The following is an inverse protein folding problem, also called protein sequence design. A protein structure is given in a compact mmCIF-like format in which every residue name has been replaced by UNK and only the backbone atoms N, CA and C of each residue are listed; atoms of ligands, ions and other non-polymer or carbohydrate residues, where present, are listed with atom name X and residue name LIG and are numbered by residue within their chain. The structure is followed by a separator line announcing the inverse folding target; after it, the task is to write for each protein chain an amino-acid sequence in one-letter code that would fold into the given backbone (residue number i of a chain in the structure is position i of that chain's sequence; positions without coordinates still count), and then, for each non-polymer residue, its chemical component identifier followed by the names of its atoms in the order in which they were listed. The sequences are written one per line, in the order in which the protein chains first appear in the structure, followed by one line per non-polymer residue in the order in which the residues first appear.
data_IF_068120867448
#
_entry.id   IF_068120867448
#
_cell.length_a   1.000
_cell.length_b   1.000
_cell.length_c   1.000
_cell.angle_alpha   90.00
_cell.angle_beta   90.00
_cell.angle_gamma   90.00
#
_symmetry.space_group_name_H-M   'P 1'
#
loop_
_entity.id
_entity.type
_entity.pdbx_description
1 polymer ?
#
# COMPACT_ATOMS: atom_id res chain seq x y z
N UNK A 1 42.33 7.21 29.64
CA UNK A 1 42.58 7.53 30.44
C UNK A 1 42.55 9.24 30.02
N UNK A 2 41.33 9.78 29.96
CA UNK A 2 40.94 10.96 29.59
C UNK A 2 39.62 11.53 30.00
N UNK A 3 38.70 11.85 31.22
CA UNK A 3 38.92 13.22 31.25
C UNK A 3 37.39 13.60 31.30
N UNK A 4 36.50 13.11 32.27
CA UNK A 4 36.23 14.43 33.13
C UNK A 4 34.52 14.98 32.55
N UNK A 5 33.44 14.68 32.80
CA UNK A 5 31.79 15.22 33.82
C UNK A 5 32.06 17.06 33.22
N UNK A 6 30.60 16.90 32.69
CA UNK A 6 30.60 18.62 32.85
C UNK A 6 29.01 18.80 33.10
N UNK A 7 28.23 19.13 34.41
CA UNK A 7 26.91 19.23 34.42
C UNK A 7 25.76 20.60 34.46
N UNK A 8 24.85 20.05 34.43
CA UNK A 8 23.59 21.18 34.63
C UNK A 8 22.48 21.74 33.45
N UNK A 9 21.52 21.72 33.70
CA UNK A 9 20.40 21.90 34.17
C UNK A 9 18.84 22.37 33.64
N UNK A 10 18.24 21.52 33.68
CA UNK A 10 16.51 21.67 34.17
C UNK A 10 16.15 23.43 33.29
N UNK A 11 15.12 23.69 33.29
CA UNK A 11 13.76 24.20 33.20
C UNK A 11 13.64 24.90 31.66
N UNK A 12 12.39 24.77 31.21
CA UNK A 12 10.97 25.44 31.59
C UNK A 12 9.47 24.76 30.85
N UNK A 13 8.52 24.56 31.29
CA UNK A 13 7.70 24.13 30.97
C UNK A 13 6.95 25.67 30.11
N UNK A 14 6.21 25.23 29.15
CA UNK A 14 5.17 26.61 28.49
C UNK A 14 3.93 25.93 27.54
N UNK A 15 3.07 25.75 28.11
CA UNK A 15 2.09 25.42 27.00
C UNK A 15 1.31 27.44 27.03
N UNK A 16 1.21 27.66 25.85
CA UNK A 16 0.48 29.18 25.59
C UNK A 16 -0.20 28.47 24.43
N UNK A 17 -1.79 28.39 25.11
CA UNK A 17 -2.93 27.98 24.39
C UNK A 17 -2.97 29.88 24.24
N UNK A 18 -3.18 30.23 22.76
CA UNK A 18 -3.46 31.39 22.34
C UNK A 18 -4.96 31.52 22.34
N UNK A 19 -5.99 31.60 23.17
CA UNK A 19 -7.53 31.84 22.78
C UNK A 19 -7.50 33.27 22.35
N UNK A 20 -7.84 33.56 21.29
CA UNK A 20 -9.36 34.34 20.60
C UNK A 20 -10.44 33.42 20.87
N UNK A 21 -11.35 34.06 21.74
CA UNK A 21 -12.08 35.34 22.28
C UNK A 21 -13.03 35.54 21.64
N UNK A 22 -13.90 34.82 21.88
CA UNK A 22 -15.72 35.46 21.70
C UNK A 22 -16.47 34.27 22.53
N UNK A 23 -16.68 34.97 23.70
CA UNK A 23 -17.86 34.11 24.09
C UNK A 23 -19.26 34.98 23.83
N UNK A 24 -20.45 33.95 23.17
CA UNK A 24 -21.94 34.48 23.39
C UNK A 24 -22.36 33.62 24.76
N UNK A 25 -22.81 33.98 25.52
CA UNK A 25 -23.85 33.14 26.59
C UNK A 25 -24.62 31.83 25.76
N UNK A 26 -25.15 30.90 26.45
CA UNK A 26 -25.64 29.57 25.95
C UNK A 26 -27.50 29.43 25.88
N UNK A 27 -27.81 29.35 25.00
CA UNK A 27 -29.40 29.28 24.50
C UNK A 27 -29.53 28.53 23.48
N UNK A 28 -30.50 27.44 23.74
CA UNK A 28 -30.59 26.55 23.24
C UNK A 28 -30.92 25.84 22.20
N UNK A 29 -30.90 24.76 21.20
CA UNK A 29 -31.39 24.06 20.09
C UNK A 29 -31.17 24.35 18.76
N UNK A 30 -30.53 24.38 17.53
CA UNK A 30 -30.82 24.04 16.39
C UNK A 30 -29.32 23.40 15.62
N UNK A 31 -29.36 22.43 14.65
CA UNK A 31 -28.61 21.85 14.43
C UNK A 31 -27.14 21.85 13.60
N UNK A 32 -26.36 21.39 13.86
CA UNK A 32 -24.86 21.29 13.22
C UNK A 32 -25.06 20.94 11.84
N UNK A 33 -25.13 21.82 10.70
CA UNK A 33 -24.88 21.25 9.60
C UNK A 33 -23.11 20.94 8.92
N UNK A 34 -23.56 19.31 9.43
CA UNK A 34 -22.58 18.32 8.91
C UNK A 34 -22.35 19.13 7.10
N UNK A 35 -20.74 19.23 7.25
CA UNK A 35 -19.99 19.30 6.17
C UNK A 35 -20.89 18.11 5.67
N UNK A 36 -20.73 18.65 4.13
CA UNK A 36 -21.25 16.91 3.12
C UNK A 36 -19.78 16.41 2.62
N UNK A 37 -19.38 15.15 3.38
CA UNK A 37 -18.58 14.49 3.12
C UNK A 37 -19.12 13.82 1.56
N UNK A 38 -18.27 14.57 0.79
CA UNK A 38 -18.11 14.00 -0.69
C UNK A 38 -17.95 12.27 -0.47
N UNK A 39 -18.38 11.54 -0.86
CA UNK A 39 -18.10 10.10 -1.21
C UNK A 39 -16.93 10.21 -2.21
N UNK A 40 -16.17 9.66 -2.23
CA UNK A 40 -15.39 9.39 -3.38
C UNK A 40 -16.33 9.02 -4.82
N UNK A 41 -15.92 10.00 -5.72
CA UNK A 41 -16.65 9.47 -6.96
C UNK A 41 -16.38 8.70 -7.51
N UNK A 42 -17.31 7.15 -8.00
CA UNK A 42 -16.42 6.09 -8.49
C UNK A 42 -16.57 6.30 -10.02
N UNK A 43 -15.11 6.02 -10.68
CA UNK A 43 -14.76 6.14 -11.99
C UNK A 43 -15.79 5.01 -12.69
N UNK A 44 -16.31 5.47 -14.02
CA UNK A 44 -17.01 4.46 -14.57
C UNK A 44 -15.95 3.33 -15.02
N UNK A 45 -16.30 2.42 -15.48
CA UNK A 45 -15.34 1.26 -16.14
C UNK A 45 -14.83 1.67 -17.18
N UNK A 46 -15.54 2.89 -18.04
CA UNK A 46 -13.93 2.87 -18.95
C UNK A 46 -12.98 4.17 -18.95
N UNK A 47 -13.41 4.99 -17.76
CA UNK A 47 -12.47 5.62 -17.00
C UNK A 47 -11.12 5.21 -16.05
N UNK A 48 -12.03 3.71 -15.46
CA UNK A 48 -10.60 3.28 -15.18
C UNK A 48 -9.72 2.22 -16.13
N UNK A 49 -10.25 1.54 -17.14
CA UNK A 49 -9.99 1.20 -18.33
C UNK A 49 -8.92 2.17 -18.48
N UNK A 50 -9.18 3.27 -19.34
CA UNK A 50 -8.25 4.38 -19.57
C UNK A 50 -7.36 5.11 -18.88
N UNK A 51 -7.60 5.16 -17.40
CA UNK A 51 -6.75 5.71 -16.37
C UNK A 51 -5.33 4.41 -16.55
N UNK A 52 -6.17 2.81 -16.24
CA UNK A 52 -5.00 1.72 -16.68
C UNK A 52 -3.95 1.96 -17.62
N UNK A 53 -4.47 1.98 -18.72
CA UNK A 53 -4.13 1.70 -19.88
C UNK A 53 -3.08 3.00 -20.52
N UNK A 54 -3.31 4.04 -19.80
CA UNK A 54 -2.35 5.51 -19.66
C UNK A 54 -1.04 5.33 -18.57
N UNK A 55 -1.80 4.19 -17.58
CA UNK A 55 -0.08 4.02 -16.57
C UNK A 55 0.12 2.89 -16.84
N UNK A 56 -0.19 2.38 -18.10
CA UNK A 56 0.92 1.19 -18.79
C UNK A 56 0.47 -0.01 -18.47
N UNK A 57 -0.41 -0.29 -17.29
CA UNK A 57 -0.74 -0.90 -16.61
C UNK A 57 -1.80 -2.33 -17.51
N UNK A 58 -1.89 -3.58 -17.15
CA UNK A 58 -2.26 -4.99 -18.26
C UNK A 58 -3.98 -4.69 -17.69
N UNK A 59 -4.76 -4.64 -18.79
CA UNK A 59 -6.36 -4.87 -18.20
C UNK A 59 -6.64 -5.14 -17.11
N UNK A 60 -8.14 -5.19 -16.49
CA UNK A 60 -8.27 -5.92 -15.44
C UNK A 60 -8.69 -7.45 -15.51
N UNK A 61 -7.76 -8.15 -14.92
CA UNK A 61 -7.90 -10.06 -14.84
C UNK A 61 -9.47 -10.54 -14.85
N UNK A 62 -9.89 -11.29 -15.64
CA UNK A 62 -11.09 -11.84 -15.49
C UNK A 62 -11.18 -13.27 -14.50
N UNK A 63 -12.17 -13.63 -13.99
CA UNK A 63 -12.44 -14.53 -13.20
C UNK A 63 -11.26 -15.81 -12.62
N UNK A 64 -11.11 -16.29 -13.75
CA UNK A 64 -10.27 -17.71 -14.15
C UNK A 64 -9.24 -17.05 -13.96
N UNK A 65 -8.25 -15.94 -14.41
CA UNK A 65 -7.12 -15.42 -14.50
C UNK A 65 -6.68 -14.78 -12.41
N UNK A 66 -7.57 -14.20 -12.49
CA UNK A 66 -7.38 -13.93 -10.93
C UNK A 66 -7.32 -15.11 -10.17
N UNK A 67 -7.76 -16.22 -10.18
CA UNK A 67 -8.22 -17.85 -9.26
C UNK A 67 -7.34 -17.92 -9.79
N UNK A 68 -6.56 -18.21 -10.75
CA UNK A 68 -4.99 -18.67 -10.73
C UNK A 68 -3.80 -18.33 -10.55
N UNK A 69 -3.79 -17.15 -10.20
CA UNK A 69 -2.75 -16.12 -9.66
C UNK A 69 -2.86 -16.15 -8.55
N UNK A 70 -3.95 -16.80 -7.72
CA UNK A 70 -4.08 -16.37 -6.18
C UNK A 70 -3.45 -17.65 -5.91
N UNK A 71 -3.72 -18.94 -6.65
CA UNK A 71 -3.59 -19.89 -6.73
C UNK A 71 -1.80 -20.54 -6.40
N UNK A 72 -1.25 -19.28 -7.76
CA UNK A 72 -0.14 -19.55 -7.51
C UNK A 72 0.62 -18.82 -6.26
N UNK A 73 0.14 -17.76 -5.52
CA UNK A 73 0.83 -17.00 -4.62
C UNK A 73 0.23 -18.30 -3.44
N UNK A 74 -0.04 -18.33 -3.20
CA UNK A 74 -0.71 -19.87 -2.31
C UNK A 74 0.36 -21.17 -2.29
N UNK A 75 0.52 -21.17 -3.50
CA UNK A 75 1.38 -22.37 -4.02
C UNK A 75 3.00 -22.10 -3.59
N UNK A 76 3.41 -20.95 -3.24
CA UNK A 76 4.58 -20.02 -3.10
C UNK A 76 4.56 -19.77 -1.35
N UNK A 77 3.64 -19.74 -0.80
CA UNK A 77 3.47 -19.78 0.89
C UNK A 77 1.95 -18.82 1.10
N UNK A 78 0.80 -19.46 1.76
CA UNK A 78 -0.37 -19.17 1.61
C UNK A 78 -0.48 -17.92 2.51
N UNK A 79 0.56 -17.58 3.75
CA UNK A 79 0.50 -16.74 4.27
C UNK A 79 0.89 -15.31 3.71
N UNK A 80 1.24 -14.88 2.07
CA UNK A 80 1.38 -14.43 1.29
C UNK A 80 -0.12 -13.27 0.93
N UNK A 81 -1.21 -14.02 1.22
CA UNK A 81 -2.60 -13.71 0.70
C UNK A 81 -3.18 -13.20 2.29
N UNK A 82 -3.31 -12.10 2.47
CA UNK A 82 -3.77 -11.92 3.80
C UNK A 82 -5.46 -12.41 3.90
N UNK A 83 -5.64 -13.38 4.97
CA UNK A 83 -7.14 -13.39 4.50
C UNK A 83 -8.37 -12.44 4.24
N UNK A 84 -9.01 -12.83 3.55
CA UNK A 84 -10.13 -11.55 2.71
C UNK A 84 -9.82 -10.73 2.19
N UNK A 85 -8.29 -10.84 1.86
CA UNK A 85 -7.79 -9.37 1.19
C UNK A 85 -7.29 -10.00 -0.02
N UNK A 86 -7.75 -11.31 -1.29
CA UNK A 86 -7.73 -11.68 -2.51
C UNK A 86 -7.27 -10.35 -3.55
N UNK A 87 -8.11 -9.50 -3.19
CA UNK A 87 -8.61 -8.43 -3.92
C UNK A 87 -7.43 -7.62 -4.16
N UNK A 88 -6.87 -7.35 -2.47
CA UNK A 88 -6.04 -6.36 -2.45
C UNK A 88 -4.58 -7.19 -2.91
N UNK A 89 -4.17 -8.66 -2.77
CA UNK A 89 -3.34 -8.98 -3.32
C UNK A 89 -3.49 -8.97 -4.94
N UNK A 90 -4.33 -9.00 -5.76
CA UNK A 90 -4.30 -8.96 -6.87
C UNK A 90 -4.15 -7.55 -7.69
N UNK A 91 -5.04 -6.68 -6.83
CA UNK A 91 -4.44 -5.00 -7.02
C UNK A 91 -2.90 -5.18 -6.76
N UNK A 92 -2.10 -5.58 -5.67
CA UNK A 92 -0.65 -5.34 -5.69
C UNK A 92 0.06 -5.97 -7.08
N UNK A 93 -0.29 -7.13 -7.58
CA UNK A 93 0.04 -7.70 -8.60
C UNK A 93 -0.41 -7.06 -9.83
N UNK A 94 -1.10 -6.79 -9.99
CA UNK A 94 -1.09 -5.51 -11.26
C UNK A 94 -0.24 -4.65 -10.89
N UNK A 95 0.14 -3.82 -9.93
CA UNK A 95 0.40 -2.99 -9.63
C UNK A 95 2.14 -3.36 -10.39
N UNK A 96 2.42 -4.64 -9.64
CA UNK A 96 3.99 -5.12 -10.01
C UNK A 96 4.01 -5.30 -11.72
N UNK A 97 3.15 -5.17 -12.22
CA UNK A 97 3.47 -5.45 -13.58
C UNK A 97 4.11 -4.31 -14.51
N UNK A 98 3.80 -3.11 -13.33
CA UNK A 98 5.13 -1.79 -13.88
C UNK A 98 6.44 -1.74 -13.23
N UNK A 99 6.75 -2.29 -12.08
CA UNK A 99 7.77 -2.76 -12.32
C UNK A 99 8.42 -3.28 -12.89
N UNK A 100 7.70 -4.99 -13.36
CA UNK A 100 8.39 -5.94 -14.62
C UNK A 100 8.69 -5.49 -15.75
N UNK A 101 8.05 -4.49 -16.42
CA UNK A 101 7.80 -3.55 -17.60
C UNK A 101 9.15 -2.74 -17.57
N UNK A 102 9.31 -2.27 -16.52
CA UNK A 102 10.34 -1.30 -16.94
C UNK A 102 11.77 -1.28 -15.90
N UNK A 103 11.72 -2.58 -15.03
CA UNK A 103 13.20 -3.03 -13.94
C UNK A 103 13.66 -4.11 -14.55
N UNK A 104 14.63 -3.91 -15.44
CA UNK A 104 16.10 -4.82 -15.96
C UNK A 104 16.82 -5.27 -14.78
N UNK A 105 16.85 -5.20 -13.36
CA UNK A 105 17.62 -5.82 -12.61
C UNK A 105 16.67 -6.64 -11.37
N UNK A 106 17.06 -8.19 -11.99
CA UNK A 106 16.24 -8.92 -10.99
C UNK A 106 16.32 -8.92 -9.31
N UNK A 107 17.51 -8.80 -9.40
CA UNK A 107 17.32 -8.18 -7.74
C UNK A 107 16.51 -7.07 -6.96
N UNK A 108 16.45 -6.55 -7.64
CA UNK A 108 15.52 -4.80 -7.53
C UNK A 108 14.39 -5.51 -7.41
N UNK A 109 14.02 -5.99 -8.66
CA UNK A 109 12.54 -6.36 -8.82
C UNK A 109 12.05 -7.40 -8.02
N UNK A 110 12.77 -8.55 -7.36
CA UNK A 110 12.49 -9.44 -6.56
C UNK A 110 12.07 -8.85 -4.66
N UNK A 111 13.20 -8.00 -4.81
CA UNK A 111 13.21 -6.64 -3.69
C UNK A 111 11.95 -5.98 -3.42
N UNK A 112 11.30 -5.03 -4.57
CA UNK A 112 10.04 -4.62 -5.06
C UNK A 112 9.27 -5.44 -4.71
N UNK A 113 8.71 -7.00 -5.15
CA UNK A 113 7.84 -7.98 -4.79
C UNK A 113 7.93 -8.21 -3.67
N UNK A 114 8.58 -8.61 -2.77
CA UNK A 114 8.59 -8.39 -1.34
C UNK A 114 7.93 -7.09 -0.54
N UNK A 115 8.41 -6.25 -0.85
CA UNK A 115 7.75 -4.97 -0.33
C UNK A 115 6.53 -4.28 -0.82
N UNK A 116 5.58 -4.81 -1.91
CA UNK A 116 4.77 -4.38 -2.47
C UNK A 116 3.79 -5.48 -2.18
N UNK A 117 3.94 -6.88 -1.34
CA UNK A 117 3.21 -7.78 -1.22
C UNK A 117 3.21 -7.68 0.47
N UNK A 118 4.25 -6.87 0.97
CA UNK A 118 4.25 -6.69 2.64
C UNK A 118 4.81 -8.43 3.28
N UNK A 119 6.33 -8.87 2.54
CA UNK A 119 6.11 -9.89 2.83
C UNK A 119 7.54 -9.55 3.54
N UNK A 120 8.48 -8.85 3.38
CA UNK A 120 9.49 -8.31 3.96
C UNK A 120 9.76 -8.20 5.14
N UNK A 121 7.78 -7.23 5.59
CA UNK A 121 7.82 -6.75 6.76
C UNK A 121 7.11 -7.73 7.93
N UNK A 122 5.85 -8.47 7.23
CA UNK A 122 4.81 -9.30 8.22
C UNK A 122 5.36 -10.72 8.19
N UNK A 123 6.14 -11.52 7.05
CA UNK A 123 6.80 -12.67 6.71
C UNK A 123 8.22 -13.10 6.65
N UNK A 124 9.02 -12.00 7.98
CA UNK A 124 10.42 -12.07 7.16
C UNK A 124 11.58 -13.36 7.15
N UNK A 125 11.07 -14.26 7.89
CA UNK A 125 11.55 -15.99 7.92
C UNK A 125 11.12 -16.33 6.02
N UNK A 126 10.34 -15.72 5.23
CA UNK A 126 10.02 -15.84 3.83
C UNK A 126 10.51 -14.90 2.74
N UNK A 127 11.22 -14.05 3.42
CA UNK A 127 11.36 -12.32 2.95
C UNK A 127 13.24 -12.62 2.40
N UNK A 128 13.04 -13.72 1.44
CA UNK A 128 14.23 -13.96 1.06
C UNK A 128 13.85 -13.56 -1.26
N UNK A 129 15.32 -13.39 -1.32
CA UNK A 129 15.38 -12.90 -3.32
C UNK A 129 14.39 -14.13 -3.99
N UNK A 130 14.61 -15.18 -3.35
CA UNK A 130 14.07 -16.39 -4.07
C UNK A 130 12.29 -16.21 -4.30
N UNK A 131 11.91 -15.78 -3.05
CA UNK A 131 10.34 -15.95 -2.52
C UNK A 131 9.64 -14.59 -3.69
N UNK A 132 10.86 -13.31 -3.55
CA UNK A 132 10.11 -12.30 -4.64
C UNK A 132 10.47 -12.55 -6.15
N UNK A 133 11.35 -13.40 -6.72
CA UNK A 133 11.67 -13.84 -7.63
C UNK A 133 10.02 -14.99 -8.22
N UNK A 134 9.56 -15.48 -6.85
CA UNK A 134 8.48 -16.47 -7.48
C UNK A 134 7.23 -15.71 -7.45
N UNK A 135 7.38 -14.23 -6.37
CA UNK A 135 5.85 -13.97 -6.91
C UNK A 135 6.21 -12.99 -8.35
N UNK A 136 6.78 -12.84 -8.63
CA UNK A 136 7.06 -11.91 -9.74
C UNK A 136 7.02 -12.67 -11.61
N UNK A 137 7.47 -14.14 -10.85
CA UNK A 137 7.04 -15.20 -11.60
C UNK A 137 5.40 -15.45 -11.75
N UNK A 138 4.79 -15.81 -10.81
CA UNK A 138 3.53 -15.64 -10.80
C UNK A 138 2.60 -14.17 -11.14
N UNK A 139 3.01 -13.51 -11.23
CA UNK A 139 2.42 -11.85 -11.62
C UNK A 139 2.83 -11.97 -13.16
N UNK A 140 3.88 -12.20 -13.41
CA UNK A 140 4.43 -12.46 -15.03
C UNK A 140 3.04 -13.40 -15.57
N UNK A 141 3.84 -14.13 -15.46
CA UNK A 141 3.11 -15.31 -15.76
C UNK A 141 0.92 -15.39 -15.82
N UNK A 142 0.41 -14.32 -14.96
CA UNK A 142 -0.92 -14.66 -15.02
C UNK A 142 -1.27 -12.94 -14.99
N UNK A 143 -0.49 -12.11 -14.61
CA UNK A 143 -1.30 -10.74 -14.68
C UNK A 143 -0.71 -9.95 -16.40
N UNK A 144 0.30 -10.04 -16.47
CA UNK A 144 1.21 -9.36 -17.52
C UNK A 144 2.04 -10.29 -18.26
N UNK A 145 1.69 -11.30 -18.75
CA UNK A 145 2.57 -12.32 -19.61
C UNK A 145 3.16 -11.26 -21.18
N UNK A 146 2.53 -10.57 -21.19
CA UNK A 146 3.28 -9.32 -22.43
C UNK A 146 4.46 -8.89 -22.08
N UNK A 147 4.37 -8.13 -21.31
CA UNK A 147 5.27 -7.16 -20.53
C UNK A 147 6.93 -7.50 -20.27
#
# INVERSE_FOLDING_TARGET
MRIKTNLAATVLLGLVLTACGTTPEPDPAAPVQGKPTTAPATLSPDAKASARSAAGLPPEPNAKTRTAFLDALNAIDPRIIKPGKEDQAVSRGINQCSSIKTTKDEVKLAQTALERFTVDTRLPDIATPGTGKAINKAVHTHLCPDF
#
